data_IF_970552351521
#
_entry.id   IF_970552351521
#
_cell.length_a   1.000
_cell.length_b   1.000
_cell.length_c   1.000
_cell.angle_alpha   90.00
_cell.angle_beta   90.00
_cell.angle_gamma   90.00
#
_symmetry.space_group_name_H-M   'P 1'
#
loop_
_entity.id
_entity.type
_entity.pdbx_description
1 polymer ?
#
# COMPACT_ATOMS: atom_id res chain seq x y z
N UNK A 1 2.97 3.35 8.85
CA UNK A 1 2.42 4.43 8.36
C UNK A 1 2.51 6.03 9.16
N UNK A 2 2.42 6.05 10.60
CA UNK A 2 2.47 7.30 11.04
C UNK A 2 3.61 8.22 10.92
N UNK A 3 4.97 7.61 10.12
CA UNK A 3 5.90 7.99 9.44
C UNK A 3 5.81 8.07 7.96
N UNK A 4 5.08 7.14 7.15
CA UNK A 4 4.74 7.83 5.89
C UNK A 4 3.93 8.99 6.10
N UNK A 5 3.32 9.11 6.73
CA UNK A 5 2.11 10.46 6.63
C UNK A 5 2.88 11.79 7.00
N UNK A 6 3.97 11.73 8.25
CA UNK A 6 4.59 12.48 8.21
C UNK A 6 5.96 12.85 7.27
N UNK A 7 6.19 12.02 6.55
CA UNK A 7 6.56 12.33 5.57
C UNK A 7 6.15 12.66 4.07
N UNK A 8 4.55 12.32 4.12
CA UNK A 8 4.02 12.98 3.23
C UNK A 8 2.98 14.52 3.48
N UNK A 9 3.78 14.96 4.65
CA UNK A 9 3.57 16.42 4.81
C UNK A 9 4.68 17.35 4.47
N UNK A 10 5.79 16.75 3.93
CA UNK A 10 6.46 17.86 2.71
C UNK A 10 5.67 17.79 1.29
N UNK A 11 4.84 17.06 0.98
CA UNK A 11 4.10 17.26 0.00
C UNK A 11 2.23 17.74 -0.13
N UNK A 12 2.06 18.48 1.24
CA UNK A 12 0.95 18.46 1.41
C UNK A 12 0.09 19.59 0.62
N UNK A 13 0.07 20.26 -0.10
CA UNK A 13 -0.27 21.53 -1.31
C UNK A 13 -0.71 20.43 -2.27
N UNK A 14 0.31 19.85 -2.36
CA UNK A 14 0.01 18.31 -3.60
C UNK A 14 -0.99 17.63 -3.74
N UNK A 15 -0.71 17.02 -2.13
CA UNK A 15 -1.55 15.93 -1.74
C UNK A 15 -3.27 16.72 -1.62
N UNK A 16 -3.50 17.46 -0.63
CA UNK A 16 -4.77 18.54 -0.74
C UNK A 16 -5.24 18.79 -1.55
N UNK A 17 -4.50 19.05 -3.22
CA UNK A 17 -4.80 19.95 -4.39
C UNK A 17 -5.74 17.94 -4.75
N UNK A 18 -4.99 17.25 -5.08
CA UNK A 18 -5.07 15.46 -5.61
C UNK A 18 -6.62 14.88 -4.81
N UNK A 19 -6.23 15.28 -3.02
CA UNK A 19 -7.94 14.86 -2.86
C UNK A 19 -8.77 15.77 -2.84
N UNK A 20 -8.44 17.31 -3.06
CA UNK A 20 -9.81 17.90 -3.50
C UNK A 20 -10.34 17.83 -4.86
N UNK A 21 -9.70 17.50 -6.03
CA UNK A 21 -9.95 17.04 -7.23
C UNK A 21 -10.83 15.54 -6.97
N UNK A 22 -10.27 14.55 -6.03
CA UNK A 22 -10.64 13.54 -5.85
C UNK A 22 -11.97 13.32 -5.29
N UNK A 23 -12.48 14.18 -4.31
CA UNK A 23 -14.25 14.17 -3.47
C UNK A 23 -14.63 15.24 -4.81
N UNK A 24 -14.14 16.06 -5.67
CA UNK A 24 -14.85 16.79 -6.33
C UNK A 24 -15.39 16.07 -7.72
N UNK A 25 -14.38 15.03 -8.13
CA UNK A 25 -14.68 13.67 -8.69
C UNK A 25 -15.94 13.15 -8.41
N UNK A 26 -15.54 12.64 -7.25
CA UNK A 26 -16.81 11.89 -6.64
C UNK A 26 -18.04 12.07 -6.53
N UNK A 27 -17.88 13.58 -6.11
CA UNK A 27 -19.37 14.62 -5.94
C UNK A 27 -20.31 14.28 -7.26
N UNK A 28 -19.44 15.16 -8.33
CA UNK A 28 -19.68 14.76 -9.82
C UNK A 28 -20.69 13.51 -9.90
N UNK A 29 -19.88 12.14 -9.71
CA UNK A 29 -19.72 11.01 -10.16
C UNK A 29 -21.35 10.15 -9.02
N UNK A 30 -21.60 11.61 -8.35
CA UNK A 30 -23.20 11.19 -7.41
C UNK A 30 -24.57 11.73 -7.87
N UNK A 31 -24.29 12.94 -8.74
CA UNK A 31 -25.24 13.55 -9.01
C UNK A 31 -26.07 12.99 -10.10
N UNK A 32 -25.86 12.36 -11.16
CA UNK A 32 -26.97 11.71 -12.14
C UNK A 32 -27.61 11.07 -11.25
N UNK A 33 -28.11 10.31 -10.36
CA UNK A 33 -29.10 9.90 -10.07
C UNK A 33 -30.12 11.01 -9.01
N UNK A 34 -29.87 12.14 -8.82
CA UNK A 34 -30.41 13.32 -8.52
C UNK A 34 -30.99 14.01 -9.65
N UNK A 35 -30.20 14.38 -11.29
CA UNK A 35 -30.80 14.52 -12.37
C UNK A 35 -32.04 13.65 -12.56
N UNK A 36 -31.65 12.19 -13.12
CA UNK A 36 -32.32 11.26 -12.89
C UNK A 36 -33.91 11.54 -12.99
N UNK A 37 -33.68 11.55 -11.11
CA UNK A 37 -34.73 11.59 -10.38
C UNK A 37 -35.88 12.78 -10.87
N UNK A 38 -35.14 13.69 -10.92
CA UNK A 38 -36.02 15.18 -11.00
C UNK A 38 -36.47 14.96 -13.10
N UNK A 39 -36.00 14.40 -13.56
CA UNK A 39 -35.88 14.27 -15.16
C UNK A 39 -37.52 13.31 -15.17
N UNK A 40 -37.47 12.10 -14.05
CA UNK A 40 -38.68 11.61 -13.68
C UNK A 40 -39.93 11.93 -12.91
N UNK A 41 -39.31 12.93 -12.02
CA UNK A 41 -40.52 13.88 -11.48
C UNK A 41 -41.35 14.86 -12.28
N UNK A 42 -40.57 15.74 -13.39
CA UNK A 42 -40.92 16.47 -14.34
C UNK A 42 -41.61 15.55 -15.36
N UNK A 43 -41.48 14.16 -15.77
CA UNK A 43 -42.13 14.01 -16.47
C UNK A 43 -43.41 13.02 -15.83
N UNK A 44 -43.54 12.68 -14.81
CA UNK A 44 -44.68 12.75 -14.15
C UNK A 44 -45.55 14.07 -13.70
N UNK A 45 -45.17 14.88 -13.81
CA UNK A 45 -46.19 16.27 -13.81
C UNK A 45 -45.56 17.35 -12.44
N UNK A 46 -44.32 16.76 -11.89
CA UNK A 46 -44.23 17.59 -10.84
C UNK A 46 -43.22 17.53 -10.56
N UNK A 47 -42.62 19.22 -11.41
CA UNK A 47 -41.53 19.98 -11.65
C UNK A 47 -40.80 20.91 -10.26
N UNK A 48 -39.56 20.24 -10.22
CA UNK A 48 -38.82 20.40 -8.44
C UNK A 48 -39.16 22.27 -8.89
N UNK A 49 -39.37 22.64 -7.99
CA UNK A 49 -39.78 23.89 -7.60
C UNK A 49 -38.48 24.57 -7.55
N UNK A 50 -37.03 24.44 -7.09
CA UNK A 50 -36.31 25.14 -7.30
C UNK A 50 -35.86 25.67 -9.05
N UNK A 51 -36.09 24.59 -10.14
CA UNK A 51 -35.81 24.49 -11.47
C UNK A 51 -36.67 25.58 -12.08
N UNK A 52 -38.17 25.59 -11.61
CA UNK A 52 -39.07 26.62 -11.99
C UNK A 52 -38.42 28.43 -11.16
N UNK A 53 -37.79 28.15 -10.05
CA UNK A 53 -37.33 29.73 -9.37
C UNK A 53 -36.34 29.95 -9.92
N UNK A 54 -34.89 29.28 -10.74
CA UNK A 54 -33.79 29.46 -11.63
C UNK A 54 -33.59 29.65 -12.81
N UNK A 55 -34.76 29.44 -13.34
CA UNK A 55 -34.60 29.50 -14.93
C UNK A 55 -36.02 29.80 -15.31
N UNK A 56 -36.91 29.68 -14.67
CA UNK A 56 -38.15 30.57 -15.03
C UNK A 56 -38.80 28.99 -16.08
N UNK A 57 -38.52 28.02 -16.51
CA UNK A 57 -39.01 26.96 -17.10
C UNK A 57 -40.18 26.37 -15.98
N UNK A 58 -41.33 26.60 -17.15
CA UNK A 58 -42.35 25.95 -16.38
C UNK A 58 -43.25 24.72 -17.18
N UNK A 59 -42.82 24.43 -18.61
CA UNK A 59 -43.03 23.23 -18.95
C UNK A 59 -42.04 22.26 -19.02
N UNK A 60 -42.51 21.21 -18.84
CA UNK A 60 -42.22 19.79 -18.55
C UNK A 60 -41.33 19.38 -19.88
N UNK A 61 -41.32 19.51 -20.66
CA UNK A 61 -39.88 19.05 -22.35
C UNK A 61 -38.97 20.21 -21.96
N UNK A 62 -38.84 21.30 -21.74
CA UNK A 62 -38.00 22.12 -21.39
C UNK A 62 -37.18 22.07 -20.80
N UNK A 63 -38.02 21.58 -19.12
CA UNK A 63 -37.36 21.38 -17.92
C UNK A 63 -36.53 19.88 -18.47
N UNK A 64 -37.13 18.98 -18.93
CA UNK A 64 -36.07 17.59 -19.32
C UNK A 64 -35.24 18.03 -20.56
N UNK A 65 -35.17 18.49 -21.29
CA UNK A 65 -33.81 19.28 -21.97
C UNK A 65 -33.04 19.64 -21.55
N UNK A 66 -33.12 20.64 -20.02
CA UNK A 66 -32.25 21.51 -19.80
C UNK A 66 -31.75 20.38 -18.60
N UNK A 67 -32.10 19.56 -18.16
CA UNK A 67 -31.36 18.62 -17.11
C UNK A 67 -30.94 17.33 -17.93
N UNK A 68 -31.33 17.37 -18.76
CA UNK A 68 -30.04 16.27 -19.91
C UNK A 68 -28.90 17.53 -20.36
N UNK A 69 -29.09 18.41 -20.75
CA UNK A 69 -28.15 19.17 -20.93
C UNK A 69 -27.01 19.19 -19.73
N UNK A 70 -27.74 19.77 -18.62
CA UNK A 70 -27.19 19.70 -17.17
C UNK A 70 -26.53 18.06 -16.42
N UNK A 71 -27.18 17.24 -17.67
CA UNK A 71 -26.35 16.05 -17.18
C UNK A 71 -25.00 15.65 -18.06
N UNK A 72 -24.84 16.30 -19.19
CA UNK A 72 -23.77 16.17 -19.85
C UNK A 72 -22.50 17.35 -19.32
N UNK A 73 -23.03 18.38 -19.10
CA UNK A 73 -21.93 18.85 -18.55
C UNK A 73 -21.43 18.46 -17.00
N UNK A 74 -22.12 18.06 -16.71
CA UNK A 74 -21.97 17.20 -14.91
C UNK A 74 -21.06 16.13 -15.57
N UNK A 75 -21.39 15.08 -16.33
CA UNK A 75 -20.20 13.92 -16.91
C UNK A 75 -18.91 14.90 -17.64
N UNK A 76 -18.86 15.56 -18.05
CA UNK A 76 -17.78 16.59 -18.24
C UNK A 76 -16.76 16.91 -16.86
N UNK A 77 -17.52 17.48 -16.19
CA UNK A 77 -17.04 18.02 -14.82
C UNK A 77 -15.77 16.64 -14.27
N UNK A 78 -17.30 15.86 -13.96
CA UNK A 78 -17.12 14.23 -13.96
C UNK A 78 -15.47 13.76 -14.61
N UNK A 79 -15.55 13.81 -15.10
CA UNK A 79 -14.19 13.24 -16.53
C UNK A 79 -13.16 14.04 -16.66
N UNK A 80 -13.40 15.66 -16.59
CA UNK A 80 -12.12 16.41 -16.01
C UNK A 80 -11.72 16.32 -14.69
N UNK A 81 -12.12 16.06 -13.77
CA UNK A 81 -11.86 16.11 -12.20
C UNK A 81 -11.41 14.74 -12.37
N UNK A 82 -11.65 13.23 -12.68
CA UNK A 82 -11.30 12.15 -12.87
C UNK A 82 -9.71 12.10 -13.88
N UNK A 83 -9.36 12.79 -14.27
CA UNK A 83 -8.54 13.04 -15.21
C UNK A 83 -7.44 14.02 -14.31
N UNK A 84 -7.94 14.93 -13.67
CA UNK A 84 -7.04 16.23 -12.59
C UNK A 84 -6.36 15.15 -11.35
N UNK A 85 -7.10 14.37 -11.08
CA UNK A 85 -6.77 13.75 -9.38
C UNK A 85 -6.12 12.40 -9.77
N UNK A 86 -6.23 11.66 -11.29
CA UNK A 86 -5.44 10.79 -11.65
C UNK A 86 -4.07 11.14 -11.90
N UNK A 87 -3.88 12.41 -12.12
CA UNK A 87 -2.75 13.01 -12.81
C UNK A 87 -2.02 13.04 -11.47
N UNK A 88 -2.64 14.34 -10.90
CA UNK A 88 -2.26 14.48 -9.25
C UNK A 88 -1.39 13.57 -8.53
N UNK A 89 -2.04 12.61 -8.32
CA UNK A 89 -2.08 10.86 -7.34
C UNK A 89 -0.71 10.44 -8.41
N UNK A 90 -0.69 9.98 -9.57
CA UNK A 90 0.38 10.01 -9.97
C UNK A 90 1.66 10.55 -9.89
N UNK A 91 1.05 11.37 -9.80
CA UNK A 91 2.84 12.79 -10.00
C UNK A 91 2.83 12.55 -8.84
N UNK A 92 2.54 12.73 -7.63
CA UNK A 92 2.46 12.62 -6.20
C UNK A 92 3.00 11.85 -5.99
N UNK A 93 2.79 10.60 -5.93
CA UNK A 93 2.91 8.96 -6.00
C UNK A 93 4.83 8.69 -6.68
N UNK A 94 4.95 9.41 -7.72
CA UNK A 94 6.21 8.80 -8.48
C UNK A 94 7.42 10.25 -7.68
N UNK A 95 7.05 11.22 -7.79
CA UNK A 95 7.82 11.95 -6.81
C UNK A 95 8.06 11.45 -5.23
N UNK A 96 7.35 11.08 -4.73
CA UNK A 96 7.45 10.46 -3.30
C UNK A 96 8.71 9.23 -3.28
N UNK A 97 7.92 8.52 -4.43
CA UNK A 97 8.74 7.25 -4.54
C UNK A 97 10.48 7.39 -5.03
N UNK A 98 10.42 8.76 -6.39
CA UNK A 98 11.84 9.37 -6.26
C UNK A 98 12.74 9.76 -4.98
N UNK A 99 12.03 10.20 -4.23
CA UNK A 99 12.54 11.15 -3.51
C UNK A 99 13.14 10.34 -2.07
N UNK A 100 12.06 9.21 -1.91
CA UNK A 100 12.11 8.45 -0.87
C UNK A 100 13.34 7.47 -0.66
N UNK A 101 13.49 7.13 -2.43
CA UNK A 101 14.83 6.29 -2.80
C UNK A 101 15.66 6.82 -2.22
N UNK A 102 16.14 8.07 -3.08
CA UNK A 102 17.17 8.84 -2.74
C UNK A 102 17.48 8.70 -0.79
N UNK A 103 16.77 9.15 -0.62
CA UNK A 103 16.84 9.63 0.92
C UNK A 103 17.29 8.09 1.86
N UNK A 104 16.59 7.26 1.14
CA UNK A 104 16.87 5.77 1.50
C UNK A 104 17.99 5.51 1.33
N UNK A 105 18.96 5.48 -0.11
CA UNK A 105 19.90 5.02 -0.59
C UNK A 105 21.12 6.31 0.43
N UNK A 106 20.93 7.36 0.56
CA UNK A 106 21.66 7.91 1.01
C UNK A 106 21.84 7.86 2.49
N UNK A 107 20.88 7.77 3.08
CA UNK A 107 21.05 6.62 4.33
C UNK A 107 22.15 5.32 4.64
N UNK A 108 21.63 4.33 3.57
CA UNK A 108 21.90 3.56 3.19
C UNK A 108 23.49 3.69 3.09
N UNK A 109 24.05 4.54 2.43
CA UNK A 109 25.77 4.19 1.83
C UNK A 109 26.32 5.01 3.09
N UNK A 110 25.54 6.14 4.23
CA UNK A 110 25.86 6.39 5.01
C UNK A 110 26.46 5.63 6.71
N UNK A 111 25.85 4.19 6.46
CA UNK A 111 25.79 3.16 7.54
C UNK A 111 27.29 2.21 7.35
N UNK A 112 27.66 1.73 8.30
CA UNK A 112 28.85 1.39 8.65
C UNK A 112 29.42 -0.10 8.45
N UNK A 113 30.42 -0.49 7.62
CA UNK A 113 30.71 -1.89 7.10
C UNK A 113 29.89 -3.35 7.95
N UNK A 114 29.73 -2.67 9.33
CA UNK A 114 29.12 -4.06 9.86
C UNK A 114 27.93 -4.45 9.42
N UNK A 115 26.68 -3.45 9.37
CA UNK A 115 25.53 -3.38 8.80
C UNK A 115 25.74 -4.11 7.14
N UNK A 116 26.21 -3.66 6.41
CA UNK A 116 26.77 -4.69 5.42
C UNK A 116 26.94 -5.75 4.90
N UNK A 117 27.69 -6.14 6.00
CA UNK A 117 28.22 -7.43 6.28
C UNK A 117 27.17 -8.36 6.88
N UNK A 118 26.32 -8.22 7.90
CA UNK A 118 25.66 -8.69 8.29
C UNK A 118 24.12 -8.42 7.49
N UNK A 119 23.89 -8.14 6.37
CA UNK A 119 22.46 -7.73 5.77
C UNK A 119 22.93 -8.58 4.45
N UNK A 120 21.80 -9.65 4.25
CA UNK A 120 21.79 -9.58 2.50
C UNK A 120 21.82 -9.01 1.36
N UNK A 121 22.49 -8.02 0.52
CA UNK A 121 22.81 -7.49 -0.20
C UNK A 121 21.17 -7.52 -1.39
N UNK A 122 20.74 -8.84 -1.74
CA UNK A 122 19.09 -9.16 -2.24
C UNK A 122 18.25 -8.11 -1.24
N UNK A 123 18.11 -8.30 0.45
CA UNK A 123 17.31 -7.83 1.14
C UNK A 123 17.02 -6.49 1.11
N UNK A 124 18.39 -5.83 1.04
CA UNK A 124 18.46 -4.49 0.64
C UNK A 124 18.05 -3.49 -0.65
N UNK A 125 18.30 -4.80 -1.83
CA UNK A 125 17.55 -4.34 -3.13
C UNK A 125 16.04 -4.17 -2.86
N UNK A 126 15.66 -5.67 -2.37
CA UNK A 126 14.14 -5.68 -2.17
C UNK A 126 13.39 -4.01 -1.82
N UNK A 127 14.48 -3.90 -0.38
CA UNK A 127 13.85 -2.33 0.56
C UNK A 127 13.65 -1.53 -0.36
N UNK A 128 14.74 -1.56 -1.68
CA UNK A 128 15.08 -0.08 -2.36
C UNK A 128 14.34 -0.27 -3.61
N UNK A 129 13.60 -1.16 -4.16
CA UNK A 129 12.46 -1.28 -5.30
C UNK A 129 11.11 -1.71 -4.58
N UNK A 130 11.05 -3.21 -4.09
CA UNK A 130 10.10 -3.92 -3.89
C UNK A 130 9.05 -2.72 -3.02
N UNK A 131 9.50 -2.47 -1.72
CA UNK A 131 8.73 -1.92 -0.78
C UNK A 131 8.66 -0.64 -1.32
N UNK A 132 9.48 0.31 -1.44
CA UNK A 132 9.19 1.76 -2.43
C UNK A 132 8.45 1.49 -3.13
N UNK A 133 8.71 0.65 -4.30
CA UNK A 133 7.51 0.19 -4.99
C UNK A 133 5.98 0.20 -4.48
N UNK A 134 6.32 -0.82 -3.72
CA UNK A 134 4.51 -1.23 -2.44
C UNK A 134 4.09 0.00 -1.96
N UNK A 135 5.03 1.20 -1.47
CA UNK A 135 4.76 2.56 -1.15
C UNK A 135 4.00 3.55 -2.39
N UNK A 136 4.64 3.63 -3.36
CA UNK A 136 4.04 4.52 -4.43
C UNK A 136 2.72 3.43 -4.77
N UNK A 137 2.58 2.57 -5.12
CA UNK A 137 1.41 2.14 -5.24
C UNK A 137 0.16 2.06 -4.38
N UNK A 138 0.68 2.18 -3.18
CA UNK A 138 -0.91 2.37 -2.44
C UNK A 138 -0.96 3.70 -2.43
N UNK A 139 -0.07 4.79 -2.28
CA UNK A 139 -0.50 6.10 -2.74
C UNK A 139 -1.14 6.54 -3.50
N UNK A 140 -0.89 6.22 -4.79
CA UNK A 140 -1.27 6.42 -5.80
C UNK A 140 -2.92 5.38 -6.32
N UNK A 141 -3.04 4.46 -5.59
CA UNK A 141 -4.40 3.55 -5.91
C UNK A 141 -5.32 4.17 -5.03
N UNK A 142 -4.95 2.93 -3.93
CA UNK A 142 -5.88 2.41 -2.57
C UNK A 142 -5.74 3.73 -1.34
N UNK A 143 -4.67 4.74 -1.11
CA UNK A 143 -5.32 6.07 -0.87
C UNK A 143 -5.92 6.41 -1.13
N UNK A 144 -6.20 6.65 -2.96
CA UNK A 144 -7.14 7.68 -3.70
C UNK A 144 -8.79 6.89 -2.88
N UNK A 145 -8.73 5.01 -3.11
CA UNK A 145 -9.94 4.29 -2.86
C UNK A 145 -10.28 4.53 -1.83
N UNK A 146 -9.50 5.06 -0.44
CA UNK A 146 -10.29 5.24 0.79
C UNK A 146 -10.90 6.80 0.82
N UNK A 147 -10.19 7.62 -0.17
CA UNK A 147 -10.49 8.81 -0.14
C UNK A 147 -12.25 9.03 -1.37
N UNK A 148 -11.95 8.66 -1.70
CA UNK A 148 -13.31 8.22 -2.46
C UNK A 148 -14.37 7.23 -1.79
N UNK A 149 -14.33 6.37 -1.15
CA UNK A 149 -14.91 5.39 -0.10
C UNK A 149 -15.98 6.51 0.74
N UNK A 150 -14.96 7.36 1.86
CA UNK A 150 -15.27 8.05 2.19
C UNK A 150 -16.39 9.63 2.01
N UNK A 151 -15.78 9.78 0.86
CA UNK A 151 -16.33 10.25 -0.06
C UNK A 151 -18.11 10.02 0.10
N UNK A 152 -17.85 9.54 -1.10
CA UNK A 152 -19.16 7.94 -1.18
C UNK A 152 -20.16 7.69 0.09
N UNK A 153 -19.53 7.36 1.46
CA UNK A 153 -20.23 7.35 2.77
C UNK A 153 -21.11 8.36 3.14
N UNK A 154 -20.47 9.15 3.18
CA UNK A 154 -20.48 10.71 3.86
C UNK A 154 -21.88 11.43 2.51
N UNK A 155 -21.60 11.46 1.59
CA UNK A 155 -22.25 12.09 0.76
C UNK A 155 -23.56 11.10 0.40
N UNK A 156 -23.58 10.21 -0.09
CA UNK A 156 -24.83 9.17 -0.55
C UNK A 156 -25.25 8.97 0.76
N UNK A 157 -24.84 8.97 1.75
CA UNK A 157 -25.41 8.39 3.46
C UNK A 157 -25.87 9.64 3.75
N UNK A 158 -25.52 10.71 3.34
CA UNK A 158 -26.31 11.87 3.94
C UNK A 158 -27.77 12.56 2.86
N UNK A 159 -27.55 12.49 1.33
CA UNK A 159 -28.08 12.84 0.85
C UNK A 159 -29.28 12.13 1.12
N UNK A 160 -29.34 10.35 1.14
CA UNK A 160 -30.36 9.35 1.38
C UNK A 160 -31.15 10.11 2.28
N UNK A 161 -30.46 10.29 3.09
CA UNK A 161 -30.98 10.38 4.73
C UNK A 161 -32.03 11.76 4.59
N UNK A 162 -31.40 12.55 3.88
CA UNK A 162 -31.67 13.93 3.38
C UNK A 162 -33.45 14.14 2.94
N UNK A 163 -33.33 13.23 1.80
CA UNK A 163 -34.54 13.13 0.64
C UNK A 163 -35.23 12.50 1.83
N UNK A 164 -35.16 11.17 2.53
CA UNK A 164 -36.17 10.42 3.56
C UNK A 164 -35.31 9.44 4.67
N UNK A 165 -35.39 10.17 5.37
CA UNK A 165 -34.51 9.68 7.21
C UNK A 165 -34.87 7.58 7.41
N UNK A 166 -36.27 7.65 7.34
CA UNK A 166 -36.71 6.06 7.34
C UNK A 166 -35.99 5.30 6.22
N UNK A 167 -35.76 5.60 5.27
CA UNK A 167 -35.41 4.24 4.04
C UNK A 167 -33.91 5.34 3.64
N UNK A 168 -33.17 5.87 4.15
CA UNK A 168 -31.77 6.02 3.88
C UNK A 168 -31.13 5.48 5.33
N UNK A 169 -31.90 5.12 6.56
CA UNK A 169 -31.27 3.91 7.60
C UNK A 169 -31.56 2.92 7.03
N UNK A 170 -32.52 2.44 6.42
CA UNK A 170 -32.89 1.31 5.90
C UNK A 170 -32.10 1.02 4.87
N UNK A 171 -32.07 1.58 3.76
CA UNK A 171 -30.78 1.54 2.69
C UNK A 171 -28.97 1.41 3.21
N UNK A 172 -29.00 2.07 4.05
CA UNK A 172 -27.66 2.38 4.54
C UNK A 172 -27.70 0.77 5.61
N UNK A 173 -28.47 0.14 6.49
CA UNK A 173 -28.69 -1.08 7.43
C UNK A 173 -27.89 -2.25 6.93
N UNK A 174 -27.98 -2.43 5.68
CA UNK A 174 -26.75 -3.57 5.63
C UNK A 174 -25.04 -3.10 6.12
N UNK A 175 -24.77 -2.05 5.82
CA UNK A 175 -23.19 -1.55 5.69
C UNK A 175 -22.56 -2.30 7.33
N UNK A 176 -23.14 -1.85 8.10
CA UNK A 176 -22.06 -2.83 9.37
C UNK A 176 -22.33 -4.05 8.99
N UNK A 177 -23.60 -4.53 8.60
CA UNK A 177 -23.14 -6.40 8.40
C UNK A 177 -21.93 -6.80 7.46
N UNK A 178 -22.44 -6.04 6.61
CA UNK A 178 -21.01 -5.80 5.55
C UNK A 178 -19.72 -5.79 5.97
N UNK A 179 -19.61 -5.14 6.47
CA UNK A 179 -18.14 -4.25 7.14
C UNK A 179 -17.55 -6.01 8.41
N UNK A 180 -18.90 -5.77 9.42
CA UNK A 180 -18.54 -7.18 10.36
C UNK A 180 -18.23 -8.51 9.49
N UNK A 181 -18.99 -9.01 7.97
CA UNK A 181 -18.90 -10.25 7.15
C UNK A 181 -17.57 -10.05 7.00
N UNK A 182 -17.51 -9.00 6.13
CA UNK A 182 -15.87 -9.00 5.70
C UNK A 182 -14.38 -9.26 6.90
N UNK A 183 -15.03 -8.54 7.93
CA UNK A 183 -13.65 -9.09 8.69
C UNK A 183 -13.93 -10.17 9.37
N UNK A 184 -15.02 -10.79 9.18
CA UNK A 184 -15.09 -12.38 10.02
C UNK A 184 -14.58 -13.47 8.90
N UNK A 185 -15.05 -13.42 7.51
CA UNK A 185 -14.80 -13.70 6.07
C UNK A 185 -13.00 -13.80 6.51
N UNK A 186 -12.07 -12.62 6.53
CA UNK A 186 -11.16 -12.57 6.18
C UNK A 186 -10.37 -12.81 7.05
N UNK A 187 -10.79 -13.10 8.20
CA UNK A 187 -10.12 -14.03 9.87
C UNK A 187 -10.34 -15.52 9.16
N UNK A 188 -11.16 -15.86 8.79
CA UNK A 188 -11.50 -17.21 8.23
C UNK A 188 -10.67 -17.70 7.34
N UNK A 189 -10.76 -17.04 5.98
CA UNK A 189 -9.85 -17.32 5.05
C UNK A 189 -8.16 -17.30 4.62
N UNK A 190 -7.52 -16.58 6.12
CA UNK A 190 -6.43 -16.26 6.19
C UNK A 190 -5.47 -17.22 6.30
N UNK A 191 -6.08 -18.36 7.15
CA UNK A 191 -5.35 -20.23 7.31
C UNK A 191 -4.87 -20.52 6.04
N UNK A 192 -6.25 -20.63 4.89
CA UNK A 192 -6.12 -21.08 4.07
C UNK A 192 -5.28 -20.90 2.88
N UNK A 193 -4.64 -19.45 2.89
CA UNK A 193 -4.42 -18.60 2.16
C UNK A 193 -2.54 -18.84 2.63
N UNK A 194 -2.69 -18.75 3.86
CA UNK A 194 -1.37 -19.23 4.36
C UNK A 194 -1.20 -20.91 3.78
N UNK A 195 -1.46 -21.93 3.77
CA UNK A 195 -1.74 -23.25 3.25
C UNK A 195 -1.04 -22.72 1.91
N UNK A 196 -1.89 -22.49 1.24
CA UNK A 196 -1.33 -21.89 -0.67
C UNK A 196 0.06 -21.48 -0.80
N UNK A 197 -0.08 -20.50 0.26
CA UNK A 197 1.80 -19.88 0.33
C UNK A 197 2.53 -20.80 0.88
N UNK A 198 2.47 -21.73 1.68
CA UNK A 198 3.59 -23.12 1.94
C UNK A 198 3.50 -23.68 0.79
N UNK A 199 2.46 -24.07 0.16
CA UNK A 199 2.36 -25.40 -1.09
C UNK A 199 2.81 -24.66 -2.17
N UNK A 200 2.97 -23.59 -2.43
CA UNK A 200 3.85 -22.83 -3.90
C UNK A 200 5.28 -22.74 -3.48
N UNK A 201 5.52 -22.20 -2.22
CA UNK A 201 7.17 -22.17 -1.52
C UNK A 201 7.59 -23.56 -1.90
N UNK A 202 7.00 -24.88 -1.46
CA UNK A 202 7.49 -26.25 -1.84
C UNK A 202 7.14 -26.73 -3.16
N UNK A 203 6.81 -25.88 -3.79
CA UNK A 203 6.59 -26.40 -5.51
C UNK A 203 7.93 -25.35 -5.99
N UNK A 204 8.25 -24.38 -5.47
CA UNK A 204 8.73 -22.94 -5.95
C UNK A 204 10.60 -24.25 -5.70
N UNK A 205 10.69 -23.92 -4.05
CA UNK A 205 11.56 -25.00 -4.14
C UNK A 205 12.08 -26.30 -5.06
N UNK A 206 10.95 -27.02 -5.26
CA UNK A 206 10.87 -28.01 -5.78
C UNK A 206 12.01 -27.68 -7.37
N UNK A 207 11.06 -26.96 -8.33
CA UNK A 207 11.06 -26.22 -8.84
C UNK A 207 12.39 -26.19 -9.23
N UNK A 208 13.07 -24.92 -8.97
CA UNK A 208 14.54 -24.62 -8.50
C UNK A 208 15.50 -25.68 -8.26
N UNK A 209 15.34 -26.44 -7.44
CA UNK A 209 16.43 -27.49 -7.24
C UNK A 209 16.18 -28.66 -8.33
N UNK A 210 15.30 -28.57 -9.42
CA UNK A 210 15.65 -30.17 -10.47
C UNK A 210 16.21 -28.92 -11.52
N UNK A 211 15.89 -27.74 -11.81
CA UNK A 211 16.50 -26.85 -12.75
C UNK A 211 18.17 -26.74 -12.63
N UNK A 212 18.20 -26.33 -11.34
CA UNK A 212 19.77 -25.68 -10.77
C UNK A 212 20.49 -27.21 -10.53
N UNK A 213 19.92 -28.54 -10.55
CA UNK A 213 20.37 -29.86 -10.42
C UNK A 213 20.01 -30.70 -11.96
N UNK A 214 19.57 -29.94 -12.89
CA UNK A 214 19.36 -30.31 -14.43
C UNK A 214 20.69 -31.09 -14.99
N UNK A 215 21.82 -30.84 -14.74
CA UNK A 215 22.60 -32.22 -15.35
C UNK A 215 22.54 -33.76 -14.14
N UNK A 216 22.67 -33.35 -13.13
CA UNK A 216 22.34 -34.59 -12.51
C UNK A 216 21.06 -35.66 -13.12
N UNK A 217 19.78 -34.72 -12.70
CA UNK A 217 18.69 -35.54 -13.67
C UNK A 217 18.78 -36.10 -15.06
N UNK A 218 19.47 -35.72 -15.92
CA UNK A 218 19.80 -35.51 -17.36
C UNK A 218 20.80 -37.00 -16.86
N UNK A 219 21.96 -36.46 -16.40
CA UNK A 219 22.95 -37.89 -16.81
C UNK A 219 22.77 -39.18 -16.09
N UNK A 220 21.82 -39.27 -14.90
CA UNK A 220 21.02 -40.20 -14.41
C UNK A 220 19.18 -41.00 -14.83
N UNK A 221 19.00 -39.75 -16.19
CA UNK A 221 17.98 -40.29 -16.94
C UNK A 221 16.66 -39.88 -15.98
N UNK A 222 16.68 -39.24 -14.80
CA UNK A 222 15.57 -39.19 -14.04
C UNK A 222 14.55 -38.38 -14.05
N UNK A 223 14.22 -38.12 -15.38
CA UNK A 223 13.21 -37.23 -15.75
C UNK A 223 12.07 -37.19 -14.98
N UNK A 224 11.68 -38.84 -15.58
CA UNK A 224 9.98 -39.17 -15.18
C UNK A 224 10.05 -39.24 -14.14
N UNK A 225 10.84 -39.62 -12.97
CA UNK A 225 11.14 -39.52 -11.54
C UNK A 225 10.96 -38.34 -10.68
N UNK A 226 11.38 -37.44 -11.22
CA UNK A 226 11.80 -35.64 -10.76
C UNK A 226 10.06 -35.36 -11.72
N UNK A 227 9.28 -35.69 -12.69
CA UNK A 227 8.42 -35.05 -13.12
C UNK A 227 7.33 -36.00 -12.02
N UNK A 228 7.51 -37.25 -11.64
CA UNK A 228 5.68 -37.57 -10.69
C UNK A 228 6.29 -36.61 -9.52
N UNK A 229 7.50 -36.48 -9.10
CA UNK A 229 7.65 -36.14 -7.77
C UNK A 229 7.15 -34.39 -7.28
N UNK A 230 7.56 -33.75 -9.19
CA UNK A 230 6.94 -32.07 -9.13
C UNK A 230 5.06 -32.16 -9.20
N UNK A 231 4.94 -33.05 -9.63
CA UNK A 231 3.15 -33.53 -9.98
C UNK A 231 2.63 -33.71 -8.58
N UNK A 232 3.42 -34.37 -7.45
CA UNK A 232 2.76 -34.52 -6.10
C UNK A 232 2.34 -33.29 -5.00
N UNK A 233 3.79 -32.71 -5.64
CA UNK A 233 4.28 -31.36 -4.82
C UNK A 233 2.74 -30.50 -5.72
N UNK A 234 2.63 -30.30 -7.41
CA UNK A 234 1.57 -29.08 -7.42
C UNK A 234 0.16 -30.02 -7.25
N UNK A 235 -0.31 -31.44 -6.89
CA UNK A 235 -1.18 -31.48 -6.48
C UNK A 235 -1.58 -31.06 -5.63
N UNK A 236 -0.14 -31.14 -4.31
CA UNK A 236 -0.99 -30.49 -3.36
C UNK A 236 -1.13 -28.91 -3.11
N UNK A 237 -0.55 -28.48 -3.82
CA UNK A 237 -0.60 -27.03 -3.94
C UNK A 237 -2.24 -26.38 -4.70
N UNK A 238 -2.32 -27.22 -5.85
CA UNK A 238 -3.79 -27.27 -6.64
C UNK A 238 -4.79 -27.62 -4.96
N UNK A 239 -4.81 -28.88 -4.26
CA UNK A 239 -5.50 -28.98 -3.43
C UNK A 239 -5.80 -28.00 -2.19
N UNK A 240 -4.98 -26.98 -1.95
CA UNK A 240 -4.81 -25.94 -0.71
C UNK A 240 -5.68 -24.95 -1.62
N UNK A 241 -5.47 -24.55 -2.83
CA UNK A 241 -6.07 -23.59 -3.99
C UNK A 241 -7.45 -23.97 -3.52
N UNK A 242 -8.14 -24.85 -4.07
CA UNK A 242 -9.36 -25.91 -4.13
C UNK A 242 -10.19 -25.42 -2.79
N UNK A 243 -9.26 -25.15 -1.73
CA UNK A 243 -10.03 -25.39 -0.19
C UNK A 243 -10.27 -23.89 0.04
N UNK A 244 -9.24 -22.95 -0.39
CA UNK A 244 -9.18 -21.33 -0.29
C UNK A 244 -10.37 -20.95 -1.45
N UNK A 245 -10.16 -21.45 -2.33
CA UNK A 245 -11.54 -21.34 -3.62
C UNK A 245 -13.19 -21.54 -2.67
N UNK A 246 -13.11 -22.63 -2.67
CA UNK A 246 -14.45 -23.08 -1.86
C UNK A 246 -14.94 -21.96 -1.12
N UNK A 247 -14.19 -21.52 0.21
CA UNK A 247 -14.28 -20.59 1.19
C UNK A 247 -14.68 -18.98 0.48
N UNK A 248 -13.55 -18.43 -0.66
CA UNK A 248 -13.59 -17.30 -1.07
C UNK A 248 -14.64 -17.51 -2.08
N UNK A 249 -15.42 -18.55 -2.82
CA UNK A 249 -16.29 -18.07 -4.23
C UNK A 249 -17.77 -18.40 -3.03
N UNK A 250 -18.22 -17.96 -1.80
CA UNK A 250 -19.09 -17.81 -1.43
C UNK A 250 -19.39 -16.76 -0.30
N UNK A 251 -18.23 -15.75 -0.45
CA UNK A 251 -17.85 -14.53 0.11
C UNK A 251 -18.88 -13.60 -0.85
N UNK A 252 -18.99 -13.19 -1.98
CA UNK A 252 -19.54 -12.30 -3.12
C UNK A 252 -21.06 -12.43 -3.11
N UNK A 253 -21.22 -13.95 -3.32
CA UNK A 253 -22.91 -14.08 -3.39
C UNK A 253 -23.14 -13.73 -1.86
N UNK A 254 -22.62 -13.81 -0.54
CA UNK A 254 -23.53 -13.49 0.73
C UNK A 254 -23.71 -12.27 0.80
N UNK A 255 -22.48 -11.57 0.50
CA UNK A 255 -22.51 -9.74 0.62
C UNK A 255 -24.05 -9.32 -0.45
N UNK A 256 -23.80 -10.08 -1.64
CA UNK A 256 -24.84 -9.60 -2.56
C UNK A 256 -26.17 -9.33 -1.86
N UNK A 257 -26.52 -11.26 -1.57
CA UNK A 257 -27.94 -11.40 -1.18
C UNK A 257 -28.31 -9.92 0.46
N UNK A 258 -27.38 -9.93 1.25
CA UNK A 258 -27.56 -8.77 1.89
C UNK A 258 -27.77 -7.78 1.19
N UNK A 259 -26.94 -6.73 0.39
CA UNK A 259 -27.24 -5.78 -0.71
C UNK A 259 -28.49 -5.79 -1.37
N UNK A 260 -29.21 -6.84 -1.78
CA UNK A 260 -30.48 -6.88 -2.13
C UNK A 260 -31.90 -7.20 -0.99
N UNK A 261 -31.49 -7.33 0.14
CA UNK A 261 -32.37 -7.26 1.12
C UNK A 261 -32.61 -6.19 1.12
N UNK A 262 -31.45 -5.11 1.79
CA UNK A 262 -32.05 -3.80 1.98
C UNK A 262 -31.99 -3.25 0.67
N UNK A 263 -31.52 -3.11 -0.52
CA UNK A 263 -32.24 -2.61 -1.85
C UNK A 263 -33.68 -3.05 -2.31
N UNK A 264 -34.08 -4.28 -1.93
CA UNK A 264 -35.36 -4.67 -1.73
C UNK A 264 -36.54 -4.02 -0.99
N UNK A 265 -36.08 -4.10 0.08
CA UNK A 265 -36.52 -3.47 1.42
C UNK A 265 -37.01 -2.38 1.07
N UNK A 266 -36.27 -1.09 0.57
CA UNK A 266 -36.11 0.00 0.14
C UNK A 266 -37.38 0.45 -0.47
N UNK A 267 -37.16 -0.54 -1.66
CA UNK A 267 -38.15 -0.33 -2.93
C UNK A 267 -39.16 -0.85 -2.70
N UNK A 268 -40.05 -1.89 -1.70
CA UNK A 268 -40.71 -2.30 -1.42
C UNK A 268 -42.01 -1.29 -0.67
N UNK A 269 -40.99 -0.40 0.43
CA UNK A 269 -41.60 0.56 1.40
C UNK A 269 -41.48 1.73 0.26
N UNK A 270 -40.48 2.11 -0.47
CA UNK A 270 -40.67 3.37 -1.27
C UNK A 270 -41.69 3.11 -1.94
N UNK A 271 -42.16 2.56 -2.86
CA UNK A 271 -43.32 1.94 -3.81
C UNK A 271 -44.56 1.98 -3.39
N UNK A 272 -44.44 1.53 -1.74
CA UNK A 272 -45.40 1.37 -0.93
C UNK A 272 -46.63 3.04 -1.08
N UNK A 273 -45.18 3.92 -0.62
CA UNK A 273 -45.49 5.48 -0.39
C UNK A 273 -45.91 6.18 -1.82
N UNK A 274 -45.27 5.76 -2.61
CA UNK A 274 -45.53 5.95 -3.82
C UNK A 274 -46.93 6.01 -4.41
N UNK A 275 -47.54 4.88 -3.70
CA UNK A 275 -48.73 4.57 -4.51
C UNK A 275 -49.68 4.96 -3.38
N UNK A 276 -49.48 4.64 -2.17
CA UNK A 276 -51.02 4.95 -1.12
C UNK A 276 -50.40 6.00 -0.16
N UNK A 277 -49.42 6.45 -0.05
CA UNK A 277 -49.10 7.88 0.00
C UNK A 277 -48.97 8.98 -0.32
N UNK A 278 -49.75 9.48 -1.72
CA UNK A 278 -49.67 10.55 -1.80
C UNK A 278 -48.98 11.99 -1.84
N UNK A 279 -47.86 12.38 -2.12
CA UNK A 279 -47.02 13.81 -1.64
C UNK A 279 -46.24 13.20 -0.78
N UNK A 280 -45.56 12.59 -0.01
CA UNK A 280 -44.83 11.95 0.93
C UNK A 280 -43.48 11.38 0.05
N UNK A 281 -43.47 10.94 -0.94
CA UNK A 281 -42.83 10.64 -1.65
C UNK A 281 -42.76 10.31 -3.38
N UNK A 282 -41.99 10.71 -3.82
CA UNK A 282 -42.01 11.18 -5.84
C UNK A 282 -41.42 9.59 -6.05
N UNK A 283 -42.39 9.75 -7.47
CA UNK A 283 -41.78 8.39 -8.30
C UNK A 283 -40.16 8.63 -8.66
N UNK A 284 -39.74 9.59 -8.58
CA UNK A 284 -38.27 10.41 -8.72
C UNK A 284 -37.20 9.92 -7.95
N UNK A 285 -38.03 10.61 -6.44
CA UNK A 285 -37.46 10.16 -5.35
C UNK A 285 -36.70 8.21 -4.79
N UNK A 286 -38.22 7.27 -5.69
CA UNK A 286 -38.04 6.29 -5.22
C UNK A 286 -37.17 5.48 -6.25
N UNK A 287 -36.54 6.31 -7.96
CA UNK A 287 -35.70 5.77 -8.83
C UNK A 287 -34.17 6.39 -8.13
N UNK A 288 -34.70 7.74 -7.22
CA UNK A 288 -32.84 8.07 -6.66
C UNK A 288 -32.24 7.28 -5.42
N UNK A 289 -33.44 6.64 -4.77
CA UNK A 289 -33.25 5.44 -3.72
C UNK A 289 -32.61 3.98 -4.59
N UNK A 290 -32.88 3.88 -5.53
CA UNK A 290 -33.01 2.49 -6.55
C UNK A 290 -31.44 2.60 -7.18
N UNK A 291 -31.49 4.01 -7.71
CA UNK A 291 -29.58 4.23 -8.09
C UNK A 291 -28.70 4.22 -6.68
N UNK A 292 -29.17 5.26 -6.01
CA UNK A 292 -28.22 5.58 -4.83
C UNK A 292 -27.41 4.39 -3.82
N UNK A 293 -28.50 3.91 -3.59
CA UNK A 293 -28.53 2.64 -2.91
C UNK A 293 -26.97 1.58 -3.42
N UNK A 294 -27.65 1.30 -4.86
CA UNK A 294 -26.75 0.67 -5.59
C UNK A 294 -25.05 0.77 -6.01
N UNK A 295 -25.24 2.10 -5.86
CA UNK A 295 -23.75 2.97 -6.00
C UNK A 295 -22.94 3.14 -4.73
N UNK A 296 -23.76 3.44 -3.04
CA UNK A 296 -23.48 3.14 -1.74
C UNK A 296 -22.98 1.95 -1.95
N UNK A 297 -23.62 0.67 -1.89
CA UNK A 297 -23.48 -0.70 -1.38
C UNK A 297 -22.02 -1.55 -2.19
N UNK A 298 -21.98 -0.90 -3.08
CA UNK A 298 -20.80 -1.87 -4.09
C UNK A 298 -19.96 -1.74 -3.89
N UNK A 299 -18.87 -0.58 -3.48
CA UNK A 299 -18.06 -0.35 -3.30
C UNK A 299 -17.29 -0.62 -1.75
N UNK A 300 -18.25 -0.91 -0.89
CA UNK A 300 -17.91 -1.28 0.06
C UNK A 300 -17.44 -2.37 0.07
N UNK A 301 -18.03 -3.40 -0.38
CA UNK A 301 -17.60 -4.92 -1.24
C UNK A 301 -15.91 -4.73 -1.17
N UNK A 302 -15.42 -4.09 -1.74
CA UNK A 302 -14.07 -3.52 -1.78
C UNK A 302 -13.26 -3.08 -0.85
N UNK A 303 -13.35 -2.88 0.39
CA UNK A 303 -13.08 -2.78 1.87
C UNK A 303 -12.12 -3.63 2.34
N UNK A 304 -12.22 -5.08 2.04
CA UNK A 304 -11.21 -6.22 2.39
C UNK A 304 -9.88 -6.05 1.54
N UNK A 305 -10.01 -5.29 -0.04
CA UNK A 305 -8.55 -5.21 -0.84
C UNK A 305 -8.06 -4.10 -0.74
N UNK A 306 -8.87 -2.87 -0.45
CA UNK A 306 -8.21 -1.31 0.20
C UNK A 306 -7.01 -1.80 1.65
N UNK A 307 -8.17 -2.48 2.52
CA UNK A 307 -7.50 -3.17 4.25
C UNK A 307 -6.05 -3.93 3.37
N UNK A 308 -6.23 -4.82 2.95
CA UNK A 308 -5.07 -5.69 2.71
C UNK A 308 -3.72 -5.11 2.01
N UNK A 309 -4.07 -4.17 1.30
CA UNK A 309 -3.09 -3.16 0.47
C UNK A 309 -2.41 -1.88 1.50
N UNK A 310 -3.53 -1.64 2.48
CA UNK A 310 -2.60 -0.79 3.80
C UNK A 310 -1.74 -1.43 4.62
N UNK A 311 -2.58 -2.80 5.14
CA UNK A 311 -1.17 -4.02 5.68
C UNK A 311 -0.13 -4.11 5.06
N UNK A 312 0.14 -3.97 4.08
CA UNK A 312 1.16 -4.42 2.88
C UNK A 312 1.83 -3.50 2.78
N UNK A 313 1.31 -2.00 2.37
CA UNK A 313 1.89 -0.83 2.31
C UNK A 313 2.68 -0.57 4.02
N UNK A 314 1.95 -0.99 4.77
CA UNK A 314 2.38 -0.62 6.69
C UNK A 314 3.50 -1.38 7.10
N UNK A 315 3.71 -2.80 6.12
CA UNK A 315 4.91 -3.46 6.23
C UNK A 315 5.95 -3.17 5.69
N UNK A 316 5.37 -2.99 4.28
CA UNK A 316 6.44 -2.09 3.60
C UNK A 316 7.57 -0.19 4.18
N UNK A 317 6.56 0.30 4.80
CA UNK A 317 6.76 1.49 5.21
C UNK A 317 7.65 0.97 6.66
N UNK A 318 7.75 -0.02 7.15
CA UNK A 318 8.87 -0.53 8.70
C UNK A 318 9.88 -0.71 8.15
N UNK A 319 10.25 -1.35 6.70
CA UNK A 319 11.07 -1.72 6.61
C UNK A 319 12.21 -0.75 6.05
N UNK A 320 11.26 0.13 4.96
CA UNK A 320 12.09 1.81 4.23
C UNK A 320 12.37 2.24 5.75
N UNK A 321 11.44 2.96 6.68
CA UNK A 321 11.46 3.68 7.23
C UNK A 321 12.34 3.27 8.48
N UNK A 322 12.55 1.90 8.65
CA UNK A 322 13.44 1.15 9.54
C UNK A 322 14.96 1.34 9.16
N UNK A 323 15.44 1.61 7.84
CA UNK A 323 16.93 2.14 6.94
C UNK A 323 16.92 3.41 7.49
N UNK A 324 15.87 4.39 6.96
CA UNK A 324 15.94 5.69 7.25
C UNK A 324 16.38 6.47 8.37
N UNK A 325 15.86 5.61 9.30
CA UNK A 325 15.64 6.24 10.59
C UNK A 325 16.39 5.43 11.52
N UNK A 326 17.47 4.53 11.34
CA UNK A 326 18.43 3.64 11.89
C UNK A 326 19.75 4.29 12.14
N UNK A 327 20.96 4.89 13.14
CA UNK A 327 21.57 5.45 13.22
C UNK A 327 23.01 4.42 12.86
N UNK A 328 24.04 5.58 12.89
CA UNK A 328 24.90 4.50 12.27
C UNK A 328 25.99 4.83 13.38
N UNK A 329 26.69 3.56 13.90
CA UNK A 329 27.26 2.79 15.21
C UNK A 329 29.01 3.95 14.84
N UNK A 330 29.22 4.15 14.06
CA UNK A 330 30.53 5.04 13.50
C UNK A 330 29.85 6.12 13.16
N UNK A 331 30.03 6.92 14.58
CA UNK A 331 30.21 8.78 14.40
C UNK A 331 31.05 9.34 14.03
N UNK A 332 31.13 10.19 13.18
CA UNK A 332 32.03 11.00 12.65
C UNK A 332 32.16 12.23 13.93
N UNK A 333 33.12 12.72 14.29
CA UNK A 333 32.84 14.14 15.20
C UNK A 333 32.71 15.03 14.54
N UNK A 334 31.93 16.12 15.66
CA UNK A 334 31.00 17.36 15.08
C UNK A 334 32.34 18.09 14.44
N UNK A 335 33.14 18.17 14.61
CA UNK A 335 34.39 19.07 14.41
C UNK A 335 35.67 17.95 13.86
N UNK A 336 35.65 17.36 12.68
CA UNK A 336 36.53 16.36 12.44
C UNK A 336 38.24 17.10 12.19
N UNK A 337 38.89 16.66 13.16
CA UNK A 337 40.47 17.19 12.34
C UNK A 337 40.65 17.27 11.09
N UNK A 338 41.42 18.03 10.22
CA UNK A 338 42.00 17.83 8.59
C UNK A 338 42.82 16.58 9.62
N UNK A 339 42.89 15.60 8.28
CA UNK A 339 44.34 14.62 8.07
C UNK A 339 45.76 15.80 7.72
N UNK A 340 46.99 15.76 8.69
CA UNK A 340 47.99 15.85 7.84
C UNK A 340 48.13 15.56 6.75
N UNK A 341 49.66 16.52 5.84
CA UNK A 341 49.56 16.50 4.53
C UNK A 341 50.01 15.28 4.53
N UNK A 342 50.98 14.83 5.23
CA UNK A 342 52.13 13.89 5.09
C UNK A 342 52.14 13.44 6.84
N UNK A 343 51.61 11.77 6.81
CA UNK A 343 51.54 11.13 8.03
C UNK A 343 52.91 10.73 8.73
N UNK A 344 53.38 11.18 9.45
CA UNK A 344 54.54 11.32 10.05
C UNK A 344 55.02 9.20 10.95
N UNK A 345 53.98 8.87 11.42
CA UNK A 345 53.69 7.72 11.79
C UNK A 345 51.94 7.07 12.57
N UNK A 346 51.76 5.94 12.56
CA UNK A 346 50.56 5.42 12.80
C UNK A 346 51.42 4.34 13.91
N UNK A 347 50.40 4.62 15.21
CA UNK A 347 50.69 3.92 16.07
C UNK A 347 49.07 2.96 16.83
N UNK A 348 49.08 1.79 17.43
CA UNK A 348 48.00 1.27 17.53
C UNK A 348 48.79 1.07 19.17
N UNK A 349 47.89 1.61 20.24
CA UNK A 349 47.87 1.63 21.43
C UNK A 349 46.95 0.23 22.25
N UNK A 350 47.25 -0.38 22.90
CA UNK A 350 46.54 -1.64 23.30
C UNK A 350 45.37 -2.09 22.93
N UNK A 351 44.97 -2.11 21.49
CA UNK A 351 44.21 -2.20 20.36
C UNK A 351 43.45 -4.11 20.92
N UNK A 352 42.29 -4.27 21.13
CA UNK A 352 41.70 -5.32 21.19
C UNK A 352 40.14 -4.64 20.29
N UNK A 353 39.65 -5.78 19.50
CA UNK A 353 38.87 -5.89 18.74
C UNK A 353 38.01 -7.41 18.91
N UNK A 354 36.57 -7.76 18.59
CA UNK A 354 36.03 -8.33 18.35
C UNK A 354 34.43 -8.22 17.51
N UNK A 355 34.01 -9.15 16.52
CA UNK A 355 33.34 -9.02 15.64
C UNK A 355 32.09 -9.54 16.83
N UNK A 356 30.50 -8.35 16.88
CA UNK A 356 29.19 -8.85 17.71
C UNK A 356 29.12 -10.33 18.08
N UNK A 357 29.31 -11.46 16.90
CA UNK A 357 28.85 -12.65 17.42
C UNK A 357 30.20 -13.97 17.49
N UNK A 358 31.55 -13.38 17.52
CA UNK A 358 32.41 -14.09 17.67
C UNK A 358 32.99 -13.63 18.97
N UNK A 359 34.34 -14.10 19.17
CA UNK A 359 35.26 -14.04 20.22
C UNK A 359 36.40 -13.08 20.11
N UNK A 360 36.90 -12.39 20.77
CA UNK A 360 38.08 -11.48 20.10
C UNK A 360 39.13 -11.72 18.85
N UNK A 361 38.58 -11.09 18.22
CA UNK A 361 40.23 -11.01 17.04
C UNK A 361 41.32 -10.90 17.40
N UNK A 362 41.27 -9.68 17.78
CA UNK A 362 42.77 -8.63 18.34
C UNK A 362 42.50 -8.66 19.88
N UNK A 363 43.59 -9.14 20.28
CA UNK A 363 44.03 -8.65 22.02
C UNK A 363 44.85 -7.77 22.44
N UNK A 364 45.04 -6.47 22.62
CA UNK A 364 46.08 -5.83 23.26
C UNK A 364 47.23 -5.70 22.67
N UNK A 365 46.90 -5.67 21.19
CA UNK A 365 47.88 -5.47 20.10
C UNK A 365 48.25 -3.66 20.15
N UNK A 366 49.53 -4.07 20.21
CA UNK A 366 50.90 -2.94 19.96
C UNK A 366 51.62 -2.77 18.70
N UNK A 367 51.52 -1.88 17.72
CA UNK A 367 52.23 -1.51 16.98
C UNK A 367 52.42 -0.27 16.19
N UNK A 368 53.58 -0.18 15.87
CA UNK A 368 54.00 1.16 15.68
C UNK A 368 54.66 1.41 14.37
N UNK A 369 54.48 1.90 13.22
CA UNK A 369 54.74 2.22 11.97
C UNK A 369 55.21 3.75 11.64
N UNK A 370 56.58 3.58 11.22
CA UNK A 370 56.94 5.39 11.09
C UNK A 370 57.31 5.21 9.49
N UNK A 371 56.65 6.16 8.97
CA UNK A 371 57.19 7.37 7.79
C UNK A 371 57.94 6.33 7.02
N UNK A 372 57.26 6.21 5.50
CA UNK A 372 58.16 5.45 4.56
C UNK A 372 58.23 4.12 5.10
N UNK A 373 57.84 3.21 5.98
CA UNK A 373 58.36 2.23 6.39
C UNK A 373 57.16 1.36 5.80
N UNK A 374 57.41 -0.20 5.33
CA UNK A 374 56.52 -1.16 4.58
C UNK A 374 56.27 -2.59 5.42
N UNK A 375 55.59 -2.38 6.25
CA UNK A 375 54.82 -3.58 6.76
C UNK A 375 54.02 -4.86 6.33
N UNK A 376 54.96 -6.33 6.34
CA UNK A 376 54.45 -7.32 6.07
C UNK A 376 53.52 -7.58 7.13
N UNK A 377 52.07 -7.60 6.79
CA UNK A 377 51.43 -8.79 7.93
C UNK A 377 51.41 -10.42 7.37
N UNK A 378 51.78 -11.46 8.15
CA UNK A 378 51.52 -12.68 7.52
C UNK A 378 51.02 -13.14 9.02
N UNK A 379 50.28 -14.48 8.41
CA UNK A 379 49.27 -15.17 9.72
C UNK A 379 48.10 -16.23 8.92
N UNK A 380 47.87 -17.20 9.69
CA UNK A 380 46.97 -18.10 9.13
C UNK A 380 45.70 -17.23 8.69
N UNK A 381 44.51 -18.16 8.13
CA UNK A 381 43.43 -17.20 7.42
C UNK A 381 42.53 -17.49 9.07
N UNK A 382 41.82 -16.08 8.99
CA UNK A 382 41.44 -16.22 10.75
C UNK A 382 42.19 -15.42 11.47
N UNK A 383 43.91 -15.13 11.30
CA UNK A 383 44.91 -14.39 12.79
C UNK A 383 43.95 -12.75 12.20
N UNK A 384 43.05 -12.28 11.97
CA UNK A 384 42.73 -10.39 12.26
C UNK A 384 43.40 -10.10 11.03
N UNK A 385 44.43 -10.35 10.10
CA UNK A 385 45.19 -9.27 9.37
C UNK A 385 43.55 -8.57 8.88
N UNK A 386 42.74 -8.74 8.25
CA UNK A 386 42.03 -7.94 7.38
C UNK A 386 41.54 -6.91 8.43
N UNK A 387 41.00 -7.18 9.67
CA UNK A 387 40.36 -6.73 10.39
C UNK A 387 41.05 -5.60 11.32
N UNK A 388 43.14 -6.08 11.06
CA UNK A 388 43.62 -4.56 11.10
C UNK A 388 43.37 -3.48 10.43
N UNK A 389 42.94 -3.77 8.83
CA UNK A 389 43.73 -3.14 7.72
C UNK A 389 41.96 -1.83 8.06
N UNK A 390 40.56 -2.84 8.19
CA UNK A 390 39.87 -2.75 8.53
C UNK A 390 38.99 -1.17 9.59
N UNK A 391 40.41 -1.69 10.84
CA UNK A 391 40.19 -0.73 12.15
C UNK A 391 41.11 0.29 11.55
N UNK A 392 42.14 0.50 10.86
CA UNK A 392 43.43 1.74 10.58
C UNK A 392 42.16 2.73 9.36
N UNK A 393 41.21 1.54 8.56
CA UNK A 393 40.43 2.86 7.85
C UNK A 393 38.92 2.91 8.61
N UNK A 394 39.21 2.67 9.89
CA UNK A 394 38.15 3.41 10.56
C UNK A 394 36.87 2.77 10.24
N UNK A 395 36.74 1.57 9.38
CA UNK A 395 35.34 0.95 8.85
C UNK A 395 34.69 0.06 9.97
N UNK A 396 35.32 0.00 11.16
CA UNK A 396 35.22 0.14 12.90
C UNK A 396 35.57 0.66 14.00
N UNK A 397 35.35 1.27 14.97
CA UNK A 397 36.10 0.93 15.94
C UNK A 397 36.41 0.04 16.74
N UNK A 398 37.72 0.70 17.65
CA UNK A 398 37.99 -0.48 18.36
C UNK A 398 37.32 -0.96 19.72
N UNK A 399 37.32 -1.77 20.25
CA UNK A 399 36.30 -2.56 21.25
C UNK A 399 37.06 -1.24 22.49
N UNK A 400 38.54 -1.49 22.58
CA UNK A 400 39.79 -1.27 23.58
C UNK A 400 40.57 -0.70 22.94
N UNK A 401 41.78 0.15 23.81
CA UNK A 401 42.74 1.11 22.97
C UNK A 401 42.18 1.98 21.99
N UNK A 402 43.46 2.20 21.74
CA UNK A 402 43.13 3.22 20.75
C UNK A 402 44.25 3.40 19.59
N UNK A 403 44.14 4.01 17.86
CA UNK A 403 44.70 3.75 16.75
C UNK A 403 44.65 5.59 16.44
N UNK A 404 45.80 5.66 16.71
CA UNK A 404 46.45 7.41 16.44
C UNK A 404 47.36 7.37 14.97
N UNK A 405 46.80 8.67 14.25
CA UNK A 405 47.89 9.11 13.41
C UNK A 405 48.68 10.69 13.91
N UNK A 406 49.97 10.01 13.40
CA UNK A 406 50.78 11.24 14.11
C UNK A 406 50.92 11.26 15.24
N UNK A 407 50.91 10.45 16.33
CA UNK A 407 50.74 10.98 17.77
C UNK A 407 49.73 11.16 18.53
#
# INVERSE_FOLDING_TARGET
MRRLLRYLSNYRNRLSFAVAASVSNKVFDLMPPFLTAWIIDSVSGHIPAWIGRTTGLTEAWSVVVFLVILTAVIFGLESFFEWLYQRSFMRLAQQVQHDLRLDTYARLQGRELAFFEEQRTGNLLSILNDDINQLERFLNNSFNEIVQLLTLLVFAGWSLCAVSLPLGLLGMAPIPFIILGSIYYQRKVAPYYKEVRQAVGELSNRLENNISGILVVKSFTAEEFERERVQAVSADYRDANFRAIRLSSVYVPLIRILITVGFAGTLLIGAYWVLYEPGRFSLGSLAFFAMMIQRLLWPVTRLGVVFDDYERARASARRVFGLVDAESQVVSPEAPRQLPAEIGQIQFDGVSFGYDKGGPVLRGLDLQIGRGQILGIAGPTGAGKTTLIKLLLRLYDVTEGTIRLEG
#
